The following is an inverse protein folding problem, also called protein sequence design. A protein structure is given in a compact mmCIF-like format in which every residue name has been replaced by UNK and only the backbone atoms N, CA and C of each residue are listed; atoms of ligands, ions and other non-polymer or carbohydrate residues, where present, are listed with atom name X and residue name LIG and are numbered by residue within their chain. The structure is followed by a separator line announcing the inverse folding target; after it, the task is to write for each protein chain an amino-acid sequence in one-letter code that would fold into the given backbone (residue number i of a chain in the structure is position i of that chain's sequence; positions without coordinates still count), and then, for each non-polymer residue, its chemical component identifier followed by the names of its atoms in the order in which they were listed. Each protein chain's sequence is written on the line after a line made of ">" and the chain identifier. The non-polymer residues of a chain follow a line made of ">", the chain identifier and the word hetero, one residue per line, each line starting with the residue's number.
data_IF_333473092309
#
_entry.id   IF_333473092309
#
_cell.length_a   1.000
_cell.length_b   1.000
_cell.length_c   1.000
_cell.angle_alpha   90.00
_cell.angle_beta   90.00
_cell.angle_gamma   90.00
#
_symmetry.space_group_name_H-M   'P 1'
#
loop_
_entity.id
_entity.type
_entity.pdbx_description
1 polymer ?
#
# COMPACT_ATOMS: atom_id res chain seq x y z
N UNK A 1 -23.07 16.17 -11.75
CA UNK A 1 -21.95 16.22 -10.51
C UNK A 1 -20.27 15.49 -10.83
N UNK A 2 -19.71 15.78 -10.13
CA UNK A 2 -18.25 15.69 -10.49
C UNK A 2 -18.22 14.01 -10.10
N UNK A 3 -16.92 13.16 -10.69
CA UNK A 3 -16.69 12.04 -9.73
C UNK A 3 -16.35 11.68 -8.39
N UNK A 4 -15.69 12.58 -7.72
CA UNK A 4 -15.48 12.97 -6.30
C UNK A 4 -15.92 13.42 -5.52
N UNK A 5 -17.32 14.02 -6.04
CA UNK A 5 -18.97 14.17 -5.34
C UNK A 5 -19.62 12.91 -5.48
N UNK A 6 -19.49 11.55 -6.53
CA UNK A 6 -20.17 10.36 -6.47
C UNK A 6 -19.44 10.04 -5.65
N UNK A 7 -18.21 9.50 -5.44
CA UNK A 7 -17.28 8.78 -4.23
C UNK A 7 -17.57 9.12 -2.73
N UNK A 8 -17.79 10.72 -2.27
CA UNK A 8 -17.68 11.31 -1.37
C UNK A 8 -19.38 10.54 -0.89
N UNK A 9 -20.56 10.81 -1.71
CA UNK A 9 -21.32 10.27 -1.49
C UNK A 9 -21.94 8.66 -1.23
N UNK A 10 -21.03 7.95 -2.20
CA UNK A 10 -21.33 6.71 -1.71
C UNK A 10 -20.06 6.02 -0.35
N UNK A 11 -19.52 6.79 -0.19
CA UNK A 11 -18.75 6.55 1.22
C UNK A 11 -19.50 7.33 2.50
N UNK A 12 -20.33 8.72 1.89
CA UNK A 12 -21.08 8.73 3.54
C UNK A 12 -21.84 7.81 3.36
N UNK A 13 -22.63 6.78 2.35
CA UNK A 13 -23.76 5.77 2.78
C UNK A 13 -23.29 4.80 3.19
N UNK A 14 -22.07 4.44 2.69
CA UNK A 14 -21.10 3.17 3.52
C UNK A 14 -21.16 3.63 5.07
N UNK A 15 -20.51 4.78 5.30
CA UNK A 15 -20.57 4.86 6.85
C UNK A 15 -21.57 4.85 7.73
N UNK A 16 -22.87 4.87 7.49
CA UNK A 16 -24.27 4.62 8.10
C UNK A 16 -24.69 3.55 7.79
N UNK A 17 -24.33 3.04 7.17
CA UNK A 17 -24.31 1.42 6.52
C UNK A 17 -23.60 0.54 5.98
N UNK A 18 -22.76 -0.64 6.09
CA UNK A 18 -21.91 -1.14 5.80
C UNK A 18 -22.19 -1.20 4.43
N UNK A 19 -21.50 -1.63 3.65
CA UNK A 19 -21.35 -1.62 1.78
C UNK A 19 -20.48 -2.75 1.62
N UNK A 20 -20.87 -4.17 1.91
CA UNK A 20 -20.13 -5.45 1.18
C UNK A 20 -19.59 -5.14 -0.29
N UNK A 21 -19.99 -4.98 -0.89
CA UNK A 21 -19.97 -4.41 -2.34
C UNK A 21 -19.03 -3.65 -2.83
N UNK A 22 -18.37 -2.42 -1.47
CA UNK A 22 -17.56 -1.80 -2.32
C UNK A 22 -16.19 -2.44 -2.08
N UNK A 23 -16.19 -2.98 -1.26
CA UNK A 23 -14.77 -3.70 -1.18
C UNK A 23 -15.07 -5.49 -0.54
N UNK A 24 -13.98 -6.14 -1.30
CA UNK A 24 -13.68 -7.44 -0.85
C UNK A 24 -13.85 -7.50 0.83
N UNK A 25 -14.37 -7.14 1.60
CA UNK A 25 -13.55 -7.71 3.45
C UNK A 25 -13.00 -8.56 3.41
N UNK A 26 -11.25 -8.04 3.83
CA UNK A 26 -10.48 -9.06 3.62
C UNK A 26 -10.69 -8.92 5.12
N UNK A 27 -10.61 -10.56 6.11
CA UNK A 27 -10.07 -11.15 7.29
C UNK A 27 -8.65 -10.08 7.60
N UNK A 28 -8.00 -9.73 8.56
CA UNK A 28 -6.89 -9.16 8.83
C UNK A 28 -6.20 -9.96 9.26
N UNK A 29 -4.73 -9.90 8.52
CA UNK A 29 -3.60 -10.78 7.73
C UNK A 29 -3.30 -10.88 9.35
N UNK A 30 -2.59 -9.81 10.31
CA UNK A 30 -2.29 -10.17 11.24
C UNK A 30 -3.02 -9.94 12.55
N UNK A 31 -2.88 -11.46 13.51
CA UNK A 31 -3.70 -11.41 14.62
C UNK A 31 -2.49 -10.99 15.39
N UNK A 32 -2.03 -9.55 16.00
CA UNK A 32 -1.47 -9.56 17.52
C UNK A 32 -2.20 -10.13 18.80
N UNK A 33 -1.42 -10.40 19.78
CA UNK A 33 -1.04 -10.93 20.76
C UNK A 33 -2.40 -9.91 21.56
N UNK A 34 -3.45 -9.94 22.16
CA UNK A 34 -4.31 -8.91 23.06
C UNK A 34 -4.70 -8.21 22.17
N UNK A 35 -4.99 -8.05 20.98
CA UNK A 35 -5.75 -7.20 20.03
C UNK A 35 -7.05 -7.91 19.87
N UNK A 36 -8.17 -7.01 20.09
CA UNK A 36 -9.65 -7.55 20.07
C UNK A 36 -10.10 -6.41 18.40
N UNK A 37 -10.72 -6.64 16.96
CA UNK A 37 -11.08 -5.77 16.41
C UNK A 37 -12.80 -5.68 16.56
N UNK A 38 -13.02 -4.80 16.83
CA UNK A 38 -14.15 -4.57 16.70
C UNK A 38 -15.19 -5.43 15.28
N UNK A 39 -16.16 -5.87 15.50
CA UNK A 39 -17.03 -6.40 14.31
C UNK A 39 -17.34 -5.41 12.78
N UNK A 40 -17.47 -4.60 13.93
CA UNK A 40 -18.06 -3.77 13.07
C UNK A 40 -17.14 -3.05 12.12
N UNK A 41 -15.85 -2.53 12.85
CA UNK A 41 -14.46 -2.10 11.94
C UNK A 41 -14.15 -3.17 10.97
N UNK A 42 -14.60 -4.55 11.34
CA UNK A 42 -14.31 -5.67 10.24
C UNK A 42 -15.34 -5.16 9.05
N UNK A 43 -16.46 -5.33 9.12
CA UNK A 43 -17.36 -4.76 8.23
C UNK A 43 -17.30 -3.66 7.26
N UNK A 44 -16.62 -2.68 7.95
CA UNK A 44 -15.92 -1.16 7.32
C UNK A 44 -14.80 -1.59 6.88
N UNK A 45 -14.37 -2.54 6.50
CA UNK A 45 -12.89 -2.43 6.28
C UNK A 45 -12.80 -3.08 4.59
N UNK A 46 -12.51 -1.30 3.81
CA UNK A 46 -12.83 -1.26 2.39
C UNK A 46 -11.31 -1.82 1.86
N UNK A 47 -10.85 -2.34 2.26
CA UNK A 47 -9.39 -2.37 1.89
C UNK A 47 -9.04 -3.42 0.93
N UNK A 48 -8.22 -3.90 0.10
CA UNK A 48 -7.67 -4.83 -0.95
C UNK A 48 -6.95 -5.48 -0.62
N UNK A 49 -6.26 -5.56 0.64
CA UNK A 49 -4.70 -5.99 1.41
C UNK A 49 -4.84 -5.66 2.36
N UNK A 50 -3.58 -5.81 2.82
CA UNK A 50 -3.23 -4.90 4.65
C UNK A 50 -2.10 -3.75 4.11
N UNK A 51 -1.76 -2.64 5.11
CA UNK A 51 -0.76 -1.79 4.85
C UNK A 51 -0.28 -2.32 6.22
N UNK A 52 -0.44 -3.05 7.09
CA UNK A 52 0.07 -2.67 8.55
C UNK A 52 1.07 -3.86 8.35
N UNK A 53 2.73 -3.71 8.49
CA UNK A 53 3.43 -4.61 8.11
C UNK A 53 4.33 -4.99 9.40
N UNK A 54 4.67 -5.94 10.60
CA UNK A 54 5.41 -5.34 11.82
C UNK A 54 7.01 -5.02 11.60
N UNK A 55 7.47 -4.78 10.78
CA UNK A 55 8.80 -4.79 10.04
C UNK A 55 9.00 -3.27 9.82
N UNK A 56 8.03 -2.24 9.58
CA UNK A 56 8.18 -0.85 9.76
C UNK A 56 7.78 -0.01 10.87
N UNK A 57 6.95 -0.88 12.21
CA UNK A 57 6.49 -0.07 12.95
C UNK A 57 7.07 -0.45 14.34
N UNK A 58 8.66 -0.51 14.02
CA UNK A 58 9.76 -0.32 15.56
C UNK A 58 9.56 1.38 15.81
N UNK A 59 10.13 1.08 16.61
CA UNK A 59 10.85 2.30 17.52
C UNK A 59 9.09 3.35 17.83
N UNK A 60 8.30 2.93 17.85
CA UNK A 60 7.30 3.50 18.26
C UNK A 60 7.32 5.11 17.16
N UNK A 61 6.52 4.88 15.48
CA UNK A 61 6.52 5.13 14.38
C UNK A 61 5.64 6.19 14.35
N UNK A 62 5.80 7.37 14.22
CA UNK A 62 4.58 8.58 13.78
C UNK A 62 3.91 8.19 12.53
N UNK A 63 2.92 7.31 12.61
CA UNK A 63 1.98 6.97 11.64
C UNK A 63 0.81 7.70 10.57
N UNK A 64 1.30 8.64 9.80
CA UNK A 64 -0.20 8.63 8.99
C UNK A 64 -1.32 7.55 8.46
N UNK A 65 -2.50 7.92 8.52
CA UNK A 65 -3.22 6.96 7.80
C UNK A 65 -4.27 7.76 7.23
N UNK A 66 -4.68 7.54 5.39
CA UNK A 66 -5.09 7.73 4.72
C UNK A 66 -6.43 7.83 3.75
N UNK A 67 -7.68 7.87 4.24
CA UNK A 67 -8.86 7.11 3.80
C UNK A 67 -9.39 5.80 5.12
N UNK A 68 -9.92 6.93 6.52
CA UNK A 68 -9.88 6.10 7.51
C UNK A 68 -10.56 4.72 7.82
N UNK A 69 -11.65 4.75 7.21
CA UNK A 69 -12.72 3.51 6.86
C UNK A 69 -13.48 3.37 8.25
N UNK A 70 -13.38 1.95 8.25
CA UNK A 70 -13.81 1.87 9.84
C UNK A 70 -13.12 1.81 11.25
N UNK A 71 -11.71 2.05 10.58
CA UNK A 71 -10.69 2.21 11.74
C UNK A 71 -9.75 1.32 12.40
N UNK A 72 -10.00 0.23 11.43
CA UNK A 72 -9.31 -1.13 11.35
C UNK A 72 -8.23 -0.90 11.91
N UNK A 73 -7.39 -0.52 10.53
CA UNK A 73 -5.93 -0.27 10.33
C UNK A 73 -5.24 1.02 11.58
N UNK A 74 -6.04 1.70 11.83
CA UNK A 74 -5.60 2.74 12.92
C UNK A 74 -5.73 1.78 13.80
N UNK A 75 -6.72 0.75 14.46
CA UNK A 75 -6.29 0.36 15.88
C UNK A 75 -5.46 -0.59 16.03
N UNK A 76 -4.71 -1.26 14.53
CA UNK A 76 -3.87 -1.94 14.39
C UNK A 76 -2.36 -1.44 14.63
N UNK A 77 -2.37 -0.04 13.85
CA UNK A 77 -1.25 0.64 13.70
C UNK A 77 -1.27 1.42 15.09
N UNK A 78 -2.02 1.76 16.13
CA UNK A 78 -2.29 1.88 17.33
C UNK A 78 -1.36 1.15 18.28
N UNK A 79 -1.25 -0.15 17.90
CA UNK A 79 -0.83 -1.48 18.52
C UNK A 79 0.84 -1.28 18.77
N UNK A 80 1.31 -0.44 17.57
CA UNK A 80 2.32 -0.49 17.93
C UNK A 80 2.77 0.71 18.26
N UNK A 81 2.35 2.08 18.26
CA UNK A 81 2.38 2.98 18.27
C UNK A 81 1.99 3.70 19.36
N UNK A 82 1.83 3.46 20.57
CA UNK A 82 1.11 3.38 21.89
C UNK A 82 1.44 4.85 22.39
N UNK A 83 1.53 5.80 21.92
CA UNK A 83 2.02 7.01 22.14
C UNK A 83 0.45 8.11 21.71
N UNK A 84 0.03 8.90 22.76
CA UNK A 84 -0.73 9.78 22.24
C UNK A 84 -0.32 10.47 21.00
N UNK A 85 -1.72 11.00 20.18
CA UNK A 85 -1.59 10.91 18.73
C UNK A 85 -0.24 10.44 17.89
N UNK A 86 0.12 9.46 18.24
CA UNK A 86 0.96 8.93 17.56
C UNK A 86 0.91 8.03 15.91
N UNK A 87 -0.83 8.02 15.73
CA UNK A 87 -1.44 7.70 14.49
C UNK A 87 -2.37 8.57 14.74
N UNK A 88 -2.18 9.40 13.51
CA UNK A 88 -3.18 10.38 12.27
C UNK A 88 -3.87 9.53 11.09
N UNK A 89 -5.10 9.65 11.41
CA UNK A 89 -6.50 9.21 10.47
C UNK A 89 -6.60 10.45 10.05
N UNK A 90 -6.79 10.99 8.38
CA UNK A 90 -7.20 11.95 7.62
C UNK A 90 -8.38 11.06 6.43
N UNK A 91 -9.76 11.60 7.00
CA UNK A 91 -10.46 11.37 5.77
C UNK A 91 -11.17 12.96 5.14
N UNK A 92 -11.80 12.59 3.89
CA UNK A 92 -12.75 13.60 3.72
C UNK A 92 -13.96 14.09 3.93
N UNK A 93 -14.75 12.76 4.24
CA UNK A 93 -16.15 12.35 4.62
C UNK A 93 -16.07 12.57 6.01
N UNK A 94 -17.03 13.58 6.54
CA UNK A 94 -17.20 13.34 7.81
C UNK A 94 -17.75 12.33 8.50
N UNK A 95 -18.92 11.84 7.97
CA UNK A 95 -19.48 10.47 8.44
C UNK A 95 -18.74 9.18 8.58
N UNK A 96 -17.31 9.08 7.84
CA UNK A 96 -16.52 8.58 8.10
C UNK A 96 -15.50 8.80 9.25
N UNK A 97 -15.60 9.47 9.54
CA UNK A 97 -14.66 10.45 10.59
C UNK A 97 -15.29 9.95 12.31
N UNK A 98 -16.83 10.32 12.18
CA UNK A 98 -17.76 10.07 13.37
C UNK A 98 -17.64 8.72 13.75
N UNK A 99 -17.96 7.45 12.28
CA UNK A 99 -18.11 6.11 12.13
C UNK A 99 -16.73 5.24 12.67
N UNK A 100 -15.54 6.22 12.15
CA UNK A 100 -14.46 5.29 12.77
C UNK A 100 -14.42 5.62 14.28
N UNK A 101 -14.70 7.07 14.98
CA UNK A 101 -14.56 7.70 16.59
C UNK A 101 -15.58 6.91 17.46
N UNK A 102 -16.63 6.78 16.80
CA UNK A 102 -17.09 5.77 17.76
C UNK A 102 -16.81 4.31 17.35
N UNK A 103 -16.08 3.74 16.41
CA UNK A 103 -16.01 1.94 16.62
C UNK A 103 -14.54 2.52 17.38
N UNK A 104 -13.96 3.51 17.58
CA UNK A 104 -12.66 3.84 18.79
C UNK A 104 -13.17 3.40 20.05
N UNK A 105 -14.72 3.54 20.22
CA UNK A 105 -15.09 3.57 22.21
C UNK A 105 -15.09 1.89 21.94
N UNK A 106 -15.67 1.38 20.93
CA UNK A 106 -15.90 -0.14 21.36
C UNK A 106 -14.31 -0.53 21.44
N UNK A 107 -13.69 -0.42 20.67
CA UNK A 107 -12.24 -0.85 20.43
C UNK A 107 -11.61 -0.59 21.92
N UNK A 108 -11.45 0.83 22.37
CA UNK A 108 -11.32 0.88 23.94
C UNK A 108 -11.76 -0.03 24.91
N UNK A 109 -12.77 -0.17 25.02
CA UNK A 109 -13.53 -1.57 25.86
C UNK A 109 -12.95 -2.80 25.37
N UNK A 110 -13.06 -3.41 24.41
CA UNK A 110 -12.20 -4.59 24.40
C UNK A 110 -11.19 -4.93 24.19
N UNK A 111 -10.14 -3.49 24.39
CA UNK A 111 -8.67 -4.06 24.20
C UNK A 111 -7.81 -3.08 25.65
N UNK A 112 -7.32 -3.38 26.66
CA UNK A 112 -7.35 -2.64 28.08
C UNK A 112 -5.96 -1.98 27.97
N UNK A 113 -4.97 -2.10 26.66
CA UNK A 113 -4.29 -1.19 25.92
C UNK A 113 -4.55 -0.09 25.92
N UNK A 114 -5.42 0.00 24.22
CA UNK A 114 -6.05 0.88 23.71
C UNK A 114 -6.47 1.99 24.27
N UNK A 115 -6.07 3.37 23.92
CA UNK A 115 -6.72 4.81 24.33
C UNK A 115 -6.74 5.03 23.08
N UNK A 116 -8.14 5.54 23.16
CA UNK A 116 -8.44 6.36 21.79
C UNK A 116 -8.04 7.65 21.48
N UNK A 117 -6.81 8.26 22.57
CA UNK A 117 -6.16 9.08 22.56
C UNK A 117 -4.42 9.15 21.88
N UNK A 118 -4.66 7.89 21.28
CA UNK A 118 -3.26 6.95 20.28
C UNK A 118 -3.73 7.39 19.01
N UNK A 119 -4.97 7.60 18.40
CA UNK A 119 -5.22 8.39 17.15
C UNK A 119 -5.97 9.53 17.31
N UNK A 120 -5.59 10.44 16.11
CA UNK A 120 -5.76 11.99 16.04
C UNK A 120 -7.05 11.75 14.43
N UNK A 121 -7.87 12.00 14.70
CA UNK A 121 -8.87 11.79 13.48
C UNK A 121 -8.53 13.57 13.09
N UNK A 122 -8.93 13.38 11.77
CA UNK A 122 -8.50 14.96 11.24
C UNK A 122 -9.18 14.88 9.87
N UNK A 123 -9.92 15.56 9.66
CA UNK A 123 -10.83 16.13 8.22
C UNK A 123 -9.65 16.51 7.21
N UNK A 124 -9.82 15.80 6.43
CA UNK A 124 -8.81 16.40 5.15
C UNK A 124 -8.77 16.06 4.21
N UNK A 125 -8.20 16.46 2.68
CA UNK A 125 -7.56 16.08 1.15
C UNK A 125 -6.57 15.95 1.32
N UNK A 126 -7.01 14.33 0.37
CA UNK A 126 -5.38 13.85 0.10
C UNK A 126 -4.49 14.21 -0.62
N UNK A 127 -5.02 15.09 -1.37
CA UNK A 127 -4.56 15.81 -3.01
C UNK A 127 -3.92 17.43 -1.88
N UNK A 128 -4.10 17.35 -0.18
CA UNK A 128 -3.73 18.43 0.21
C UNK A 128 -3.50 17.91 1.72
N UNK A 129 -3.00 17.43 2.24
CA UNK A 129 -2.80 16.46 3.39
C UNK A 129 -2.50 17.76 4.88
N UNK A 130 -3.06 18.45 6.10
CA UNK A 130 -3.39 18.48 6.63
C UNK A 130 -2.14 18.58 7.54
N UNK A 131 -0.85 17.87 7.45
CA UNK A 131 0.10 17.23 8.28
C UNK A 131 1.50 17.97 7.68
N UNK A 132 2.38 18.59 8.38
CA UNK A 132 3.48 19.23 8.12
C UNK A 132 4.52 18.27 7.37
N UNK A 133 5.26 18.91 6.77
CA UNK A 133 6.36 18.29 6.23
C UNK A 133 7.30 17.55 7.17
N UNK A 134 7.69 16.35 6.12
CA UNK A 134 8.87 15.64 7.26
C UNK A 134 9.01 15.50 8.65
N UNK A 135 7.33 14.80 8.53
CA UNK A 135 6.79 14.54 10.02
C UNK A 135 6.73 13.45 10.41
N UNK A 136 6.38 12.48 9.20
CA UNK A 136 5.56 10.81 9.51
C UNK A 136 6.45 10.07 9.36
N UNK A 137 6.92 8.87 9.92
CA UNK A 137 6.98 8.01 10.00
C UNK A 137 7.41 6.93 8.91
N UNK A 138 5.68 6.41 9.08
CA UNK A 138 4.60 5.82 7.99
C UNK A 138 3.97 6.11 7.56
N UNK A 139 3.73 6.91 6.38
CA UNK A 139 2.39 6.69 5.82
C UNK A 139 1.71 6.07 4.92
N UNK A 140 0.46 5.93 5.26
CA UNK A 140 -0.54 4.58 4.44
C UNK A 140 -1.64 4.99 3.81
N UNK A 141 -1.98 3.77 3.16
CA UNK A 141 -3.59 4.28 2.37
C UNK A 141 -3.97 2.78 2.07
N UNK A 142 -5.13 2.41 2.04
CA UNK A 142 -5.64 1.09 1.34
C UNK A 142 -6.66 1.24 0.26
N UNK A 143 -6.91 1.05 -0.36
CA UNK A 143 -7.65 1.12 -1.46
C UNK A 143 -8.36 2.72 -2.16
N UNK A 144 -7.43 3.33 -1.62
CA UNK A 144 -7.75 4.73 -1.66
C UNK A 144 -7.47 5.65 -3.20
N UNK A 145 -6.29 5.17 -3.59
CA UNK A 145 -5.07 6.11 -4.64
C UNK A 145 -5.98 5.77 -6.04
N UNK A 146 -7.22 4.49 -6.45
CA UNK A 146 -7.14 4.17 -7.59
C UNK A 146 -8.80 4.97 -7.80
N UNK A 147 -9.77 5.43 -6.81
CA UNK A 147 -10.46 6.60 -7.15
C UNK A 147 -9.54 8.05 -7.69
N UNK A 148 -8.42 8.61 -7.82
CA UNK A 148 -8.50 9.72 -8.26
C UNK A 148 -7.62 9.56 -9.85
N UNK A 149 -7.98 10.66 -10.50
CA UNK A 149 -7.65 10.47 -12.09
C UNK A 149 -6.01 10.85 -11.98
N UNK A 150 -5.49 10.72 -12.79
CA UNK A 150 -3.70 10.60 -12.83
C UNK A 150 -3.30 11.41 -12.52
N UNK A 151 -3.90 12.62 -12.73
CA UNK A 151 -2.80 14.33 -12.57
C UNK A 151 -3.19 14.12 -10.92
N UNK A 152 -4.22 13.88 -10.58
CA UNK A 152 -4.87 13.95 -8.94
C UNK A 152 -3.92 12.81 -8.28
N UNK A 153 -4.11 11.53 -8.63
CA UNK A 153 -2.80 10.55 -8.03
C UNK A 153 -1.64 10.66 -8.14
N UNK A 154 -0.97 11.47 -9.02
CA UNK A 154 0.69 12.06 -8.71
C UNK A 154 0.46 13.50 -7.81
N UNK A 155 -0.79 14.32 -7.25
CA UNK A 155 -0.71 15.22 -6.55
C UNK A 155 -0.65 14.18 -5.09
N UNK A 156 -1.52 13.06 -4.90
CA UNK A 156 -2.18 12.67 -3.78
C UNK A 156 -0.61 12.22 -3.44
N UNK A 157 0.52 11.06 -3.89
CA UNK A 157 1.85 10.66 -4.28
C UNK A 157 2.54 11.34 -3.94
N UNK A 158 2.49 12.93 -4.24
CA UNK A 158 3.51 14.16 -3.60
C UNK A 158 2.68 14.61 -1.93
N UNK A 159 2.03 14.45 -2.23
CA UNK A 159 1.38 14.99 -0.77
C UNK A 159 2.02 13.74 -0.02
N UNK A 160 2.20 12.75 0.36
CA UNK A 160 2.40 11.61 1.04
C UNK A 160 3.98 11.34 1.00
N UNK A 161 4.98 11.67 0.08
CA UNK A 161 5.89 12.04 0.09
C UNK A 161 6.60 13.04 0.57
N UNK A 162 5.50 14.10 0.72
CA UNK A 162 6.32 15.92 1.49
C UNK A 162 6.36 14.80 2.67
N UNK A 163 5.05 14.94 3.47
CA UNK A 163 4.96 14.27 4.21
C UNK A 163 6.16 13.24 5.46
N UNK A 164 6.34 12.69 4.52
CA UNK A 164 7.37 11.78 4.81
C UNK A 164 8.82 11.93 5.54
N UNK A 165 9.06 11.92 6.68
CA UNK A 165 10.81 11.66 7.05
C UNK A 165 11.51 11.32 6.18
N UNK A 166 13.04 11.59 5.79
CA UNK A 166 13.95 10.59 4.93
C UNK A 166 13.95 9.85 5.88
N UNK A 167 13.99 8.80 4.99
CA UNK A 167 13.89 6.97 4.79
C UNK A 167 12.54 7.15 5.65
N UNK A 168 11.81 7.49 5.54
CA UNK A 168 10.66 7.53 6.10
C UNK A 168 9.30 6.34 4.72
N UNK A 169 8.50 6.14 4.92
CA UNK A 169 7.84 5.26 3.59
C UNK A 169 6.34 5.33 3.80
N UNK A 170 6.11 5.02 2.35
CA UNK A 170 4.65 4.51 2.24
C UNK A 170 4.52 3.03 2.08
N UNK A 171 3.02 2.67 2.48
CA UNK A 171 2.89 1.49 2.65
C UNK A 171 1.53 1.47 1.95
N UNK A 172 1.11 1.01 1.16
CA UNK A 172 0.24 1.07 0.26
C UNK A 172 -0.47 -0.58 -0.44
N UNK A 173 -1.92 -0.34 -0.49
CA UNK A 173 -2.74 -1.82 -1.17
C UNK A 173 -3.27 -1.07 -1.95
N UNK A 174 -3.49 -1.29 -2.99
CA UNK A 174 -4.23 -0.81 -4.20
C UNK A 174 -4.66 -2.22 -5.11
N UNK A 175 -5.90 -1.84 -6.23
CA UNK A 175 -6.14 -2.81 -7.18
C UNK A 175 -5.00 -2.80 -8.40
N UNK A 176 -4.79 -3.53 -9.04
CA UNK A 176 -4.18 -3.46 -10.43
C UNK A 176 -4.38 -3.94 -11.33
N UNK A 177 -4.49 -3.84 -12.82
CA UNK A 177 -4.63 -4.34 -13.85
C UNK A 177 -3.48 -4.72 -14.80
N UNK A 178 -3.78 -5.61 -15.96
CA UNK A 178 -3.02 -6.03 -16.54
C UNK A 178 -2.91 -5.02 -18.16
N UNK A 179 -3.71 -4.60 -18.16
CA UNK A 179 -3.85 -3.36 -19.50
C UNK A 179 -4.92 -3.06 -18.52
N UNK A 180 -4.53 -1.24 -19.37
CA UNK A 180 -5.57 0.04 -19.12
C UNK A 180 -6.61 -0.15 -19.16
N UNK A 181 -7.78 0.11 -18.62
CA UNK A 181 -8.94 0.24 -18.57
C UNK A 181 -9.84 0.53 -19.91
N UNK A 182 -10.76 0.15 -20.82
CA UNK A 182 -11.58 0.98 -21.69
C UNK A 182 -12.07 2.38 -20.92
N UNK A 183 -12.34 3.04 -22.30
CA UNK A 183 -12.94 4.16 -21.46
C UNK A 183 -14.56 3.96 -21.01
N UNK A 184 -15.54 3.22 -21.44
CA UNK A 184 -16.75 2.74 -20.96
C UNK A 184 -16.35 2.73 -19.54
N UNK A 185 -15.53 1.36 -19.18
CA UNK A 185 -14.86 1.39 -17.39
C UNK A 185 -14.42 2.87 -16.61
N UNK A 186 -13.13 3.18 -17.33
CA UNK A 186 -12.76 4.05 -17.16
C UNK A 186 -13.52 5.22 -16.71
N UNK A 187 -14.43 5.78 -17.46
CA UNK A 187 -15.19 7.14 -17.31
C UNK A 187 -16.25 6.57 -16.22
N UNK A 188 -16.72 5.45 -15.78
CA UNK A 188 -17.75 4.68 -14.88
C UNK A 188 -17.23 5.55 -13.40
N UNK A 189 -18.02 6.64 -13.02
CA UNK A 189 -17.59 6.83 -11.89
C UNK A 189 -18.12 6.51 -10.23
N UNK A 190 -18.95 5.03 -10.43
CA UNK A 190 -19.44 4.13 -9.48
C UNK A 190 -18.26 3.01 -9.43
N UNK A 191 -17.46 2.93 -9.79
CA UNK A 191 -17.03 1.79 -10.63
C UNK A 191 -15.61 2.58 -9.81
N UNK A 192 -15.47 3.78 -10.05
CA UNK A 192 -14.25 4.20 -9.56
C UNK A 192 -14.31 4.90 -8.14
N UNK A 193 -15.37 5.27 -7.34
CA UNK A 193 -15.55 4.86 -6.15
C UNK A 193 -15.59 3.48 -5.75
N UNK A 194 -15.44 1.97 -5.80
CA UNK A 194 -15.50 0.96 -6.00
C UNK A 194 -13.36 0.81 -6.55
N UNK A 195 -12.80 1.46 -6.59
CA UNK A 195 -11.27 1.69 -6.70
C UNK A 195 -10.93 0.64 -8.36
N UNK A 196 -12.19 0.23 -8.48
CA UNK A 196 -11.89 -0.57 -9.92
C UNK A 196 -11.83 -0.12 -11.20
N UNK A 197 -12.34 1.51 -11.41
CA UNK A 197 -12.06 1.68 -12.82
C UNK A 197 -11.12 2.46 -12.92
N UNK A 198 -10.02 2.84 -11.81
CA UNK A 198 -9.16 3.81 -11.72
C UNK A 198 -7.78 2.61 -11.55
N UNK A 199 -8.00 1.28 -11.66
CA UNK A 199 -6.57 0.23 -11.81
C UNK A 199 -6.21 1.02 -12.57
N UNK A 200 -5.09 0.42 -12.91
CA UNK A 200 -3.67 0.88 -13.80
C UNK A 200 -2.51 -0.15 -13.51
N UNK A 201 -1.80 -0.68 -14.91
CA UNK A 201 -0.71 -1.13 -14.48
C UNK A 201 0.20 -1.28 -14.13
N UNK A 202 0.87 -2.47 -13.00
CA UNK A 202 1.71 -2.23 -12.24
C UNK A 202 3.02 -1.33 -12.40
N UNK A 203 4.00 -1.61 -13.69
CA UNK A 203 4.78 -1.13 -13.92
C UNK A 203 4.37 0.84 -13.98
N UNK A 204 3.20 1.00 -14.58
CA UNK A 204 2.86 2.83 -14.47
C UNK A 204 2.83 3.24 -13.08
N UNK A 205 2.35 1.98 -12.36
CA UNK A 205 2.22 2.41 -10.87
C UNK A 205 3.51 2.56 -10.46
N UNK A 206 4.37 1.70 -10.13
CA UNK A 206 5.60 1.83 -9.40
C UNK A 206 6.28 2.93 -10.33
N UNK A 207 6.16 3.28 -11.82
CA UNK A 207 6.84 4.54 -12.09
C UNK A 207 6.35 5.79 -11.98
N UNK A 208 5.02 5.80 -11.07
CA UNK A 208 4.73 7.14 -10.90
C UNK A 208 5.26 7.11 -9.22
N UNK A 209 5.46 6.11 -8.78
CA UNK A 209 6.02 6.24 -6.83
C UNK A 209 8.02 6.90 -7.06
N UNK A 210 8.44 6.21 -8.24
CA UNK A 210 9.77 6.78 -8.36
C UNK A 210 9.79 8.23 -9.35
N UNK A 211 8.72 8.55 -10.03
CA UNK A 211 8.71 10.11 -10.63
C UNK A 211 8.65 11.25 -9.51
N UNK A 212 7.65 10.41 -8.63
CA UNK A 212 7.80 11.20 -6.98
C UNK A 212 8.68 11.47 -6.43
N UNK A 213 10.20 10.59 -6.26
CA UNK A 213 11.26 10.70 -5.70
C UNK A 213 11.45 9.58 -4.81
N UNK A 214 10.58 8.26 -4.75
CA UNK A 214 11.18 7.55 -3.68
C UNK A 214 11.96 6.26 -4.35
N UNK A 215 13.34 6.51 -3.51
CA UNK A 215 14.30 5.24 -4.43
C UNK A 215 14.24 4.12 -4.34
N UNK A 216 13.72 3.53 -3.24
CA UNK A 216 13.32 1.91 -2.94
C UNK A 216 11.95 1.66 -2.92
N UNK A 217 11.59 0.78 -3.98
CA UNK A 217 10.37 -0.23 -4.02
C UNK A 217 10.55 -1.22 -3.60
N UNK A 218 9.75 -2.02 -2.93
CA UNK A 218 9.13 -3.29 -2.44
C UNK A 218 7.77 -3.58 -2.75
N UNK A 219 7.67 -4.80 -3.55
CA UNK A 219 6.55 -5.64 -4.16
C UNK A 219 6.19 -6.40 -2.84
N UNK A 220 5.08 -6.34 -1.80
CA UNK A 220 5.09 -6.99 -0.68
C UNK A 220 4.62 -8.17 -1.03
N UNK A 221 3.03 -8.09 -1.48
CA UNK A 221 2.62 -9.37 -2.02
C UNK A 221 1.67 -8.61 -3.39
N UNK A 222 0.69 -9.67 -4.23
CA UNK A 222 0.25 -9.18 -5.39
C UNK A 222 -0.86 -10.85 -5.41
N UNK A 223 -2.55 -10.41 -5.27
CA UNK A 223 -2.72 -11.30 -5.29
C UNK A 223 -4.71 -11.23 -6.10
N UNK A 224 -5.13 -12.69 -6.91
CA UNK A 224 -6.67 -12.24 -7.80
C UNK A 224 -7.37 -11.16 -6.68
N UNK A 225 -8.16 -10.13 -7.11
CA UNK A 225 -8.76 -9.85 -6.16
C UNK A 225 -10.26 -9.70 -7.04
N UNK A 226 -10.44 -8.96 -8.26
CA UNK A 226 -12.10 -9.05 -9.11
C UNK A 226 -11.89 -9.56 -10.57
N UNK A 227 -12.34 -10.08 -11.11
CA UNK A 227 -12.92 -10.21 -12.35
C UNK A 227 -14.19 -9.10 -12.86
N UNK A 228 -14.15 -8.33 -13.63
CA UNK A 228 -14.93 -7.61 -14.80
C UNK A 228 -15.39 -8.63 -16.00
N UNK A 229 -15.95 -9.01 -15.84
CA UNK A 229 -16.75 -9.91 -17.64
C UNK A 229 -17.38 -9.25 -17.77
N UNK A 230 -17.88 -9.35 -19.20
CA UNK A 230 -18.94 -8.83 -20.18
C UNK A 230 -20.22 -9.01 -19.71
N UNK A 231 -20.64 -10.18 -19.11
CA UNK A 231 -22.18 -10.07 -18.80
C UNK A 231 -22.76 -8.98 -17.71
N UNK A 232 -21.42 -8.86 -17.00
CA UNK A 232 -22.10 -7.52 -15.69
C UNK A 232 -21.53 -6.32 -15.86
N UNK A 233 -20.22 -5.94 -16.64
CA UNK A 233 -19.60 -4.48 -16.61
C UNK A 233 -19.32 -4.42 -18.18
N UNK A 234 -19.59 -3.47 -19.15
CA UNK A 234 -19.48 -2.89 -19.85
C UNK A 234 -17.66 -3.19 -21.30
N UNK A 235 -17.24 -4.51 -21.42
CA UNK A 235 -16.10 -4.99 -21.76
C UNK A 235 -16.48 -5.89 -22.59
N UNK A 236 -15.17 -5.96 -23.71
CA UNK A 236 -15.44 -7.10 -24.84
C UNK A 236 -14.68 -8.60 -23.92
N UNK A 237 -13.78 -8.08 -23.04
CA UNK A 237 -12.93 -9.25 -22.29
C UNK A 237 -12.91 -9.34 -21.02
N UNK A 238 -12.67 -10.46 -20.62
CA UNK A 238 -12.42 -10.57 -19.05
C UNK A 238 -11.40 -10.29 -18.93
N UNK A 239 -11.44 -8.84 -17.83
CA UNK A 239 -10.22 -8.23 -16.77
C UNK A 239 -10.48 -8.38 -16.16
N UNK A 240 -8.99 -9.50 -15.62
CA UNK A 240 -8.76 -10.02 -13.97
C UNK A 240 -7.81 -8.48 -13.24
N UNK A 241 -8.05 -8.21 -12.18
CA UNK A 241 -7.71 -7.31 -11.68
C UNK A 241 -6.92 -7.87 -9.98
N UNK A 242 -6.33 -7.59 -9.59
CA UNK A 242 -5.36 -8.54 -8.70
C UNK A 242 -4.96 -6.89 -7.51
N UNK A 243 -4.71 -7.29 -6.44
CA UNK A 243 -4.65 -6.39 -5.45
C UNK A 243 -2.85 -6.55 -5.27
N UNK A 244 -2.40 -5.18 -5.22
CA UNK A 244 -1.11 -5.47 -4.74
C UNK A 244 -0.44 -4.21 -3.75
N UNK A 245 0.75 -5.11 -2.94
CA UNK A 245 0.67 -4.37 -1.22
C UNK A 245 2.23 -3.81 -2.10
N UNK A 246 2.55 -2.36 -1.74
CA UNK A 246 4.02 -1.84 -1.61
C UNK A 246 4.49 -1.25 -1.01
N UNK A 247 5.38 -0.97 -0.45
CA UNK A 247 6.22 -0.44 0.26
C UNK A 247 7.61 1.02 -0.09
N UNK A 248 6.74 1.88 -0.04
CA UNK A 248 8.15 2.69 -1.27
C UNK A 248 8.56 3.73 -0.19
N UNK A 249 10.26 3.46 -0.26
CA UNK A 249 10.75 4.52 0.54
C UNK A 249 11.12 5.81 0.35
N UNK A 250 11.59 6.54 1.29
CA UNK A 250 11.72 8.02 0.86
C UNK A 250 13.10 8.41 1.35
N UNK A 251 14.36 7.43 0.93
CA UNK A 251 15.51 7.52 0.29
C UNK A 251 16.00 7.59 -0.68
N UNK A 252 17.17 8.77 -0.95
CA UNK A 252 18.12 8.92 -2.27
C UNK A 252 17.67 7.93 -3.06
N UNK A 253 17.60 8.58 -4.33
CA UNK A 253 17.41 7.90 -5.54
C UNK A 253 18.44 7.28 -5.88
N UNK A 254 19.26 6.33 -6.20
CA UNK A 254 20.67 5.73 -6.59
C UNK A 254 20.83 6.64 -8.17
N UNK A 255 22.35 6.74 -8.48
CA UNK A 255 22.44 7.12 -9.37
C UNK A 255 22.17 6.46 -11.05
N UNK A 256 22.25 5.07 -10.98
CA UNK A 256 21.49 4.23 -12.04
C UNK A 256 20.39 3.91 -11.50
N UNK A 257 19.37 4.30 -10.74
CA UNK A 257 18.07 4.65 -11.32
C UNK A 257 17.47 3.51 -9.78
N UNK A 258 16.02 3.72 -9.54
CA UNK A 258 15.32 3.28 -8.57
C UNK A 258 15.66 1.80 -8.21
N UNK A 259 16.03 1.45 -6.82
CA UNK A 259 15.61 0.01 -6.87
C UNK A 259 14.57 -0.33 -6.31
N UNK A 260 13.99 -1.44 -7.55
CA UNK A 260 12.50 -2.15 -7.59
C UNK A 260 13.06 -3.88 -7.18
N UNK A 261 12.42 -3.73 -6.06
CA UNK A 261 12.15 -5.73 -5.18
C UNK A 261 11.06 -5.77 -5.78
N UNK A 262 10.54 -6.66 -6.81
CA UNK A 262 9.72 -7.89 -7.93
C UNK A 262 9.71 -9.20 -7.03
N UNK A 263 10.58 -9.40 -5.56
CA UNK A 263 10.45 -10.48 -5.31
C UNK A 263 11.77 -11.78 -6.26
N UNK A 264 12.60 -10.67 -6.64
CA UNK A 264 13.46 -11.47 -7.55
C UNK A 264 14.95 -12.07 -6.44
N UNK A 265 15.59 -13.11 -6.55
CA UNK A 265 16.61 -13.29 -6.12
C UNK A 265 17.90 -14.41 -7.07
N UNK A 266 19.27 -14.16 -6.69
CA UNK A 266 19.74 -14.25 -7.22
C UNK A 266 21.13 -15.93 -6.42
N UNK A 267 21.27 -16.16 -7.01
CA UNK A 267 21.86 -17.70 -6.11
C UNK A 267 23.07 -17.82 -6.83
N UNK A 268 24.29 -18.45 -6.07
CA UNK A 268 25.65 -18.76 -6.68
C UNK A 268 25.59 -19.81 -6.33
N UNK A 269 26.41 -20.88 -7.71
CA UNK A 269 26.23 -22.15 -7.42
C UNK A 269 27.78 -22.72 -7.94
N UNK A 270 28.69 -21.48 -7.96
CA UNK A 270 30.29 -21.59 -8.39
C UNK A 270 31.20 -22.51 -7.06
N UNK A 271 32.38 -22.52 -7.26
CA UNK A 271 32.89 -23.63 -6.63
C UNK A 271 34.08 -22.66 -5.13
N UNK A 272 33.64 -21.81 -5.42
CA UNK A 272 34.83 -20.54 -4.45
C UNK A 272 33.75 -20.36 -3.48
N UNK A 273 33.66 -19.88 -2.14
CA UNK A 273 32.75 -19.18 -1.27
C UNK A 273 31.73 -18.62 -0.94
N UNK A 274 32.22 -17.65 -2.23
CA UNK A 274 30.96 -16.28 -2.90
C UNK A 274 31.63 -15.75 -4.01
N UNK A 275 30.38 -15.12 -4.68
CA UNK A 275 30.32 -14.28 -5.58
C UNK A 275 30.78 -12.61 -5.53
N UNK A 276 31.42 -11.76 -6.09
CA UNK A 276 31.51 -10.40 -5.49
C UNK A 276 31.52 -9.53 -7.01
N UNK A 277 30.40 -9.03 -6.64
CA UNK A 277 30.28 -8.16 -8.29
C UNK A 277 30.98 -6.92 -8.73
N UNK A 278 31.38 -6.37 -7.62
CA UNK A 278 32.33 -5.28 -7.72
C UNK A 278 31.26 -4.12 -7.83
N UNK A 279 29.69 -4.39 -7.09
CA UNK A 279 29.00 -3.72 -7.13
C UNK A 279 28.08 -3.23 -5.68
N UNK A 280 28.57 -4.09 -4.92
CA UNK A 280 28.48 -4.17 -3.29
C UNK A 280 26.92 -5.63 -3.23
N UNK A 281 27.44 -5.98 -4.10
CA UNK A 281 26.73 -7.79 -3.95
C UNK A 281 27.66 -8.69 -3.45
N UNK A 282 27.28 -9.29 -2.58
CA UNK A 282 28.31 -10.15 -2.11
C UNK A 282 26.89 -11.65 -2.31
N UNK A 283 26.99 -12.47 -2.87
CA UNK A 283 26.36 -13.48 -3.26
C UNK A 283 27.23 -14.61 -2.63
N UNK A 284 26.61 -15.02 -1.33
CA UNK A 284 26.93 -16.23 -0.48
C UNK A 284 27.03 -18.01 -1.55
N UNK A 285 28.16 -18.81 -1.35
CA UNK A 285 27.31 -19.85 -2.23
C UNK A 285 26.57 -20.67 -1.76
N UNK A 286 25.57 -20.85 -2.63
CA UNK A 286 24.20 -21.59 -2.40
C UNK A 286 23.41 -21.12 -1.47
N UNK A 287 23.56 -19.70 -1.15
CA UNK A 287 22.30 -18.90 -0.43
C UNK A 287 21.61 -17.83 -1.37
N UNK A 288 20.44 -17.93 -1.02
CA UNK A 288 19.14 -16.71 -2.39
C UNK A 288 19.87 -15.73 -1.65
N UNK A 289 20.16 -14.67 -2.29
CA UNK A 289 20.02 -13.33 -2.00
C UNK A 289 18.81 -12.70 -2.58
N UNK A 290 18.44 -11.54 -1.73
CA UNK A 290 16.80 -10.97 -2.63
C UNK A 290 17.52 -9.79 -3.48
N UNK A 291 17.24 -9.36 -4.39
CA UNK A 291 18.36 -8.46 -5.40
C UNK A 291 16.73 -7.32 -6.25
N UNK A 292 17.40 -6.35 -6.69
CA UNK A 292 16.32 -5.65 -7.11
C UNK A 292 16.57 -5.69 -8.54
N UNK A 293 15.25 -5.01 -9.04
CA UNK A 293 15.60 -5.57 -10.72
C UNK A 293 16.27 -5.64 -11.81
N UNK A 294 17.35 -3.73 -11.43
CA UNK A 294 18.29 -3.55 -11.90
C UNK A 294 19.36 -4.72 -11.98
N UNK A 295 19.85 -5.08 -10.49
CA UNK A 295 20.96 -5.57 -9.95
C UNK A 295 20.33 -7.20 -10.78
N UNK A 296 19.27 -7.53 -10.87
CA UNK A 296 18.79 -8.84 -11.49
C UNK A 296 19.31 -8.75 -13.25
N UNK A 297 18.99 -7.38 -13.66
CA UNK A 297 19.80 -7.46 -14.92
C UNK A 297 20.92 -7.64 -15.61
N UNK A 298 21.85 -6.54 -14.81
CA UNK A 298 23.12 -6.65 -14.29
C UNK A 298 24.13 -7.76 -14.10
N UNK A 299 23.32 -8.84 -13.45
CA UNK A 299 24.22 -9.95 -13.03
C UNK A 299 23.87 -11.29 -14.49
N UNK A 300 22.62 -10.78 -14.47
CA UNK A 300 22.25 -11.58 -16.22
C UNK A 300 23.44 -11.42 -17.26
N UNK A 301 23.51 -10.30 -17.68
CA UNK A 301 24.75 -9.70 -18.43
C UNK A 301 26.12 -10.24 -18.66
N UNK A 302 26.32 -11.24 -17.08
CA UNK A 302 27.31 -11.48 -17.17
C UNK A 302 27.81 -13.02 -17.96
N UNK A 303 26.24 -13.62 -17.89
CA UNK A 303 26.28 -15.08 -18.76
C UNK A 303 27.07 -16.10 -18.15
N UNK A 304 27.33 -16.28 -16.89
CA UNK A 304 27.55 -16.80 -16.01
C UNK A 304 26.95 -18.13 -16.11
N UNK A 305 27.06 -19.43 -15.52
CA UNK A 305 26.52 -20.82 -15.80
C UNK A 305 26.33 -21.28 -14.14
N UNK A 306 27.07 -20.46 -13.74
CA UNK A 306 26.63 -21.01 -11.80
C UNK A 306 26.34 -19.74 -11.41
N UNK A 307 25.31 -18.74 -11.93
CA UNK A 307 24.44 -17.67 -11.02
C UNK A 307 22.99 -18.19 -11.65
N UNK A 308 22.10 -18.44 -10.92
CA UNK A 308 20.91 -17.96 -11.01
C UNK A 308 20.48 -17.41 -10.62
N UNK A 309 19.49 -16.49 -11.51
CA UNK A 309 18.55 -15.56 -11.43
C UNK A 309 17.05 -15.97 -11.18
N UNK A 310 16.08 -15.79 -10.04
CA UNK A 310 14.95 -16.38 -10.02
C UNK A 310 14.01 -15.61 -11.24
N UNK A 311 12.82 -15.68 -11.57
CA UNK A 311 12.13 -14.81 -11.93
C UNK A 311 11.17 -13.88 -11.04
N UNK A 312 10.62 -13.01 -11.44
CA UNK A 312 9.67 -11.60 -10.50
C UNK A 312 8.67 -12.85 -9.72
N UNK A 313 8.79 -13.02 -8.27
CA UNK A 313 7.72 -13.80 -7.95
C UNK A 313 6.33 -12.52 -7.13
N UNK A 314 6.59 -11.46 -7.35
CA UNK A 314 5.73 -10.29 -6.76
C UNK A 314 5.77 -10.52 -5.74
N UNK A 315 6.81 -11.08 -4.80
CA UNK A 315 6.76 -11.07 -2.95
C UNK A 315 7.94 -10.69 -2.81
N UNK A 316 7.97 -9.96 -1.27
CA UNK A 316 9.43 -9.47 -1.28
C UNK A 316 9.47 -10.00 0.16
N UNK A 317 10.32 -10.77 1.12
CA UNK A 317 10.71 -11.34 2.32
C UNK A 317 11.39 -10.58 3.55
N UNK A 318 12.09 -9.88 2.71
CA UNK A 318 12.91 -8.36 3.15
C UNK A 318 14.63 -8.54 3.67
N UNK A 319 14.99 -9.24 2.42
CA UNK A 319 16.70 -9.23 2.83
C UNK A 319 16.96 -8.14 1.64
N UNK A 320 17.31 -7.36 2.31
CA UNK A 320 18.13 -6.44 1.57
C UNK A 320 19.38 -6.65 1.38
N UNK A 321 19.65 -6.31 -0.52
CA UNK A 321 20.64 -6.14 -1.44
C UNK A 321 21.37 -5.21 -1.19
N UNK A 322 20.91 -3.67 -0.82
CA UNK A 322 21.51 -2.50 -1.20
C UNK A 322 21.57 -1.46 0.69
#
# INVERSE_FOLDING_TARGET
>A
MGYLETTKSVYKDAALTPDIGLCCTTTPIWQFPGLSIPTKMQEMNYGCGSTVHPRDLVNNPKILYVGVGGGMELLQFSYFSRQKEGVIGVDIVDEMLEACQANFEEAEQQNGWFQKEFVRLEKGDALQLPVADSSIDVAAQNCLFNIFKQDELKQALKEMYRVLKPNGRLVMSDPICEQPMNAALRDDERLRALCLSGSIPLNDYLKMLTDVGFGTLEIRAKRPYRILDSKHYPTDETIYIESVEVCAIKDPMPEDGPCIFTGKAAIYFGEEPFFDDEKGHILLQNQPLSICDKTAAALALLNRTDLFISPSTHHYDGGGCC
#
